data_IF_950348416507
#
_entry.id   IF_950348416507
#
_cell.length_a   1.000
_cell.length_b   1.000
_cell.length_c   1.000
_cell.angle_alpha   90.00
_cell.angle_beta   90.00
_cell.angle_gamma   90.00
#
_symmetry.space_group_name_H-M   'P 1'
#
loop_
_entity.id
_entity.type
_entity.pdbx_description
1 polymer ?
#
# COMPACT_ATOMS: atom_id res chain seq x y z
N UNK A 1 11.00 28.74 -4.26
CA UNK A 1 9.26 29.29 -4.13
C UNK A 1 9.33 28.76 -6.06
N UNK A 2 8.47 27.84 -6.68
CA UNK A 2 8.15 27.80 -8.15
C UNK A 2 8.44 29.18 -8.67
N UNK A 3 9.76 29.51 -9.06
CA UNK A 3 9.84 30.04 -10.22
C UNK A 3 9.04 30.42 -11.84
N UNK A 4 8.74 31.01 -11.89
CA UNK A 4 7.98 31.76 -13.35
C UNK A 4 8.55 31.82 -14.58
N UNK A 5 10.59 31.07 -14.75
CA UNK A 5 11.09 31.54 -15.64
C UNK A 5 11.96 29.69 -16.01
N UNK A 6 11.01 29.03 -16.63
CA UNK A 6 11.23 27.85 -17.30
C UNK A 6 11.89 28.66 -19.01
N UNK A 7 13.13 28.50 -18.86
CA UNK A 7 13.93 28.88 -20.48
C UNK A 7 13.08 28.00 -21.57
N UNK A 8 12.40 28.70 -22.36
CA UNK A 8 12.05 27.92 -23.92
C UNK A 8 12.99 26.78 -24.81
N UNK A 9 13.81 26.80 -24.18
CA UNK A 9 14.86 25.25 -24.84
C UNK A 9 14.82 24.42 -23.94
N UNK A 10 14.58 24.20 -22.74
CA UNK A 10 14.78 23.20 -21.56
C UNK A 10 14.30 21.95 -22.45
N UNK A 11 14.83 20.76 -22.23
CA UNK A 11 13.96 19.39 -22.75
C UNK A 11 12.96 18.99 -21.47
N UNK A 12 12.12 18.34 -22.22
CA UNK A 12 10.87 18.23 -21.27
C UNK A 12 10.53 17.62 -19.91
N UNK A 13 11.99 16.75 -20.75
CA UNK A 13 12.51 15.40 -18.97
C UNK A 13 13.15 16.52 -18.56
N UNK A 14 13.87 17.28 -18.67
CA UNK A 14 14.04 18.11 -17.36
C UNK A 14 13.24 19.41 -16.44
N UNK A 15 12.67 19.57 -17.96
CA UNK A 15 11.15 19.75 -16.53
C UNK A 15 10.53 19.23 -15.98
N UNK A 16 10.05 18.27 -16.59
CA UNK A 16 9.23 16.90 -15.80
C UNK A 16 9.97 16.91 -14.20
N UNK A 17 11.39 16.63 -14.63
CA UNK A 17 12.50 15.95 -13.23
C UNK A 17 12.58 17.43 -12.53
N UNK A 18 12.39 18.59 -12.52
CA UNK A 18 13.10 19.74 -12.27
C UNK A 18 11.56 19.64 -11.28
N UNK A 19 10.05 19.78 -11.85
CA UNK A 19 8.65 19.59 -11.19
C UNK A 19 8.77 18.68 -10.04
N UNK A 20 8.91 17.64 -10.43
CA UNK A 20 9.05 16.29 -9.20
C UNK A 20 10.02 16.81 -7.90
N UNK A 21 11.09 17.36 -8.77
CA UNK A 21 12.39 17.63 -7.62
C UNK A 21 11.58 18.85 -6.86
N UNK A 22 11.34 19.56 -7.09
CA UNK A 22 10.47 20.94 -6.14
C UNK A 22 9.43 20.48 -5.81
N UNK A 23 8.14 19.93 -5.74
CA UNK A 23 7.36 19.08 -5.09
C UNK A 23 8.19 17.89 -4.21
N UNK A 24 8.89 17.18 -4.27
CA UNK A 24 9.50 16.45 -3.44
C UNK A 24 10.28 17.25 -2.12
N UNK A 25 11.19 18.21 -2.48
CA UNK A 25 11.77 18.99 -1.13
C UNK A 25 10.61 19.63 -0.56
N UNK A 26 9.78 19.86 -1.21
CA UNK A 26 8.25 20.48 -0.52
C UNK A 26 7.58 19.88 0.60
N UNK A 27 7.64 17.68 -0.11
CA UNK A 27 6.81 17.57 0.33
C UNK A 27 7.88 17.27 1.85
N UNK A 28 9.00 16.69 1.60
CA UNK A 28 10.23 16.40 2.84
C UNK A 28 10.08 17.44 3.78
N UNK A 29 9.97 18.99 3.37
CA UNK A 29 10.49 19.94 4.39
C UNK A 29 8.80 19.97 5.07
N UNK A 30 7.39 19.87 4.88
CA UNK A 30 6.34 19.92 5.31
C UNK A 30 6.27 18.79 6.18
N UNK A 31 6.22 17.49 5.41
CA UNK A 31 5.68 16.14 6.23
C UNK A 31 7.15 15.51 6.77
N UNK A 32 6.62 14.75 8.06
CA UNK A 32 7.73 13.86 8.55
C UNK A 32 7.40 12.36 7.93
N UNK A 33 8.63 11.56 7.87
CA UNK A 33 7.99 10.40 6.92
C UNK A 33 7.81 9.08 8.32
N UNK A 34 7.04 9.14 8.32
CA UNK A 34 6.35 8.00 9.30
C UNK A 34 7.00 7.01 9.40
N UNK A 35 7.86 7.27 10.83
CA UNK A 35 8.38 5.86 11.19
C UNK A 35 7.43 4.64 11.63
N UNK A 36 7.36 3.56 10.82
CA UNK A 36 7.07 2.46 11.29
C UNK A 36 7.60 2.23 12.72
N UNK A 37 6.81 2.52 13.64
CA UNK A 37 6.63 2.43 15.34
C UNK A 37 6.42 0.80 15.38
N UNK A 38 7.50 0.02 15.66
CA UNK A 38 7.56 -1.36 15.56
C UNK A 38 6.98 -1.66 17.10
N UNK A 39 6.93 -0.98 17.75
CA UNK A 39 6.04 -1.43 19.29
C UNK A 39 4.87 -1.78 19.21
N UNK A 40 4.04 -2.30 18.56
CA UNK A 40 2.98 -3.08 19.34
C UNK A 40 3.41 -3.38 20.61
N UNK A 41 2.83 -3.48 22.18
CA UNK A 41 3.09 -4.40 23.33
C UNK A 41 3.21 -5.90 22.62
N UNK A 42 4.27 -6.80 22.76
CA UNK A 42 4.13 -7.89 22.58
C UNK A 42 2.99 -8.56 23.50
N UNK A 43 2.31 -9.52 23.05
CA UNK A 43 1.03 -10.22 23.64
C UNK A 43 1.73 -11.09 24.37
N UNK A 44 0.59 -11.29 25.84
CA UNK A 44 1.55 -11.42 27.28
C UNK A 44 1.98 -13.14 27.23
N UNK A 45 1.89 -14.04 25.92
CA UNK A 45 2.54 -15.06 25.97
C UNK A 45 3.86 -14.99 24.78
N UNK A 46 3.96 -14.03 24.23
CA UNK A 46 5.19 -13.77 23.41
C UNK A 46 6.59 -13.97 24.13
N UNK A 47 7.72 -14.61 24.17
CA UNK A 47 8.94 -14.68 24.65
C UNK A 47 9.88 -15.00 23.30
N UNK A 48 11.17 -15.06 23.78
CA UNK A 48 12.43 -14.97 22.52
C UNK A 48 12.58 -16.61 21.99
N UNK A 49 11.92 -17.39 22.79
CA UNK A 49 12.36 -18.56 22.07
C UNK A 49 10.99 -18.97 21.31
N UNK A 50 10.15 -17.99 21.06
CA UNK A 50 8.60 -18.42 20.07
C UNK A 50 9.23 -17.45 18.91
N UNK A 51 10.00 -16.07 19.69
CA UNK A 51 10.65 -15.75 18.18
C UNK A 51 11.71 -16.11 17.53
N UNK A 52 12.21 -16.80 17.94
CA UNK A 52 13.20 -17.74 17.29
C UNK A 52 12.79 -19.17 16.76
N UNK A 53 12.12 -19.78 17.36
CA UNK A 53 11.14 -20.93 16.42
C UNK A 53 10.39 -20.40 15.92
N UNK A 54 9.88 -19.05 15.72
CA UNK A 54 8.99 -18.76 14.34
C UNK A 54 9.85 -18.18 12.94
N UNK A 55 11.17 -17.31 13.42
CA UNK A 55 12.29 -17.04 12.87
C UNK A 55 12.92 -18.74 11.92
N UNK A 56 12.73 -19.59 12.41
CA UNK A 56 13.38 -20.57 12.12
C UNK A 56 12.22 -21.36 11.14
N UNK A 57 10.52 -21.47 11.72
CA UNK A 57 9.68 -22.13 11.12
C UNK A 57 9.32 -21.10 9.37
N UNK A 58 9.89 -19.65 9.94
CA UNK A 58 9.30 -19.45 8.63
C UNK A 58 11.11 -19.20 7.34
N UNK A 59 11.94 -19.44 7.80
CA UNK A 59 13.22 -19.72 6.90
C UNK A 59 13.14 -21.38 6.31
N UNK A 60 12.29 -22.39 7.52
CA UNK A 60 12.22 -23.77 6.76
C UNK A 60 11.03 -23.32 5.59
N UNK A 61 10.09 -22.94 6.33
CA UNK A 61 8.57 -22.60 4.79
C UNK A 61 9.58 -21.97 3.93
N UNK A 62 9.87 -20.77 3.66
CA UNK A 62 10.59 -20.18 2.57
C UNK A 62 11.49 -21.22 1.68
N UNK A 63 12.34 -21.96 2.00
CA UNK A 63 13.28 -23.30 1.85
C UNK A 63 11.89 -24.21 0.99
N UNK A 64 10.84 -25.08 1.88
CA UNK A 64 10.17 -25.70 1.56
C UNK A 64 9.38 -24.90 0.11
N UNK A 65 9.24 -24.00 0.00
CA UNK A 65 8.42 -23.19 -0.94
C UNK A 65 9.57 -22.95 -2.15
N UNK A 66 10.80 -22.66 -2.07
CA UNK A 66 11.78 -22.56 -3.25
C UNK A 66 12.17 -24.10 -3.64
N UNK A 67 11.83 -24.61 -3.35
CA UNK A 67 12.65 -26.36 -3.28
C UNK A 67 11.20 -27.31 -4.33
N UNK A 68 10.02 -26.64 -4.28
CA UNK A 68 8.73 -27.29 -5.17
C UNK A 68 8.75 -27.60 -6.02
N UNK A 69 9.32 -28.92 -7.21
CA UNK A 69 9.41 -28.97 -8.47
C UNK A 69 11.09 -30.31 -8.16
N UNK A 70 11.65 -30.11 -7.07
CA UNK A 70 13.08 -30.93 -7.15
C UNK A 70 12.73 -32.01 -6.42
N UNK A 71 13.77 -33.18 -6.54
CA UNK A 71 14.09 -34.38 -5.30
C UNK A 71 13.84 -33.84 -4.01
N UNK A 72 14.28 -32.70 -3.56
CA UNK A 72 14.40 -32.91 -1.85
C UNK A 72 13.22 -31.91 -0.78
N UNK A 73 12.42 -32.07 -1.86
CA UNK A 73 10.56 -31.63 -1.94
C UNK A 73 9.98 -32.48 -0.25
N UNK A 74 10.42 -33.90 -0.34
CA UNK A 74 10.03 -34.65 0.69
C UNK A 74 10.77 -33.91 1.99
N UNK A 75 12.30 -34.37 2.25
CA UNK A 75 13.00 -33.89 2.73
C UNK A 75 12.79 -32.23 3.26
N UNK A 76 12.54 -31.67 2.90
CA UNK A 76 12.21 -30.18 3.40
C UNK A 76 10.75 -29.71 3.70
N UNK A 77 9.71 -30.73 3.47
CA UNK A 77 8.40 -30.54 3.95
C UNK A 77 8.36 -31.29 5.14
N UNK A 78 9.60 -32.41 5.51
CA UNK A 78 9.72 -32.86 6.81
C UNK A 78 10.20 -31.69 7.78
N UNK A 79 11.48 -30.66 7.02
CA UNK A 79 12.05 -30.11 8.60
C UNK A 79 10.94 -28.75 8.59
N UNK A 80 10.07 -28.54 7.47
CA UNK A 80 9.14 -27.55 7.72
C UNK A 80 7.91 -28.01 9.07
N UNK A 81 7.72 -29.17 8.68
CA UNK A 81 6.82 -29.70 9.45
C UNK A 81 6.95 -30.20 11.01
N UNK A 82 8.41 -30.73 11.22
CA UNK A 82 9.33 -30.46 12.84
C UNK A 82 9.21 -29.10 13.49
N UNK A 83 9.93 -27.88 12.13
CA UNK A 83 9.91 -26.63 12.88
C UNK A 83 8.27 -26.21 13.14
N UNK A 84 7.61 -26.71 12.67
CA UNK A 84 6.36 -25.77 12.97
C UNK A 84 5.44 -26.85 14.31
N UNK A 85 5.80 -28.16 14.62
CA UNK A 85 5.55 -28.60 15.34
C UNK A 85 6.53 -27.86 16.98
N UNK A 86 7.82 -28.25 16.86
CA UNK A 86 8.05 -27.09 17.53
C UNK A 86 7.56 -26.10 18.03
N UNK A 87 7.31 -25.28 17.28
CA UNK A 87 6.56 -23.60 17.13
C UNK A 87 5.09 -23.65 17.88
N UNK A 88 4.53 -24.99 17.56
CA UNK A 88 3.06 -24.92 18.14
C UNK A 88 3.42 -25.41 19.43
N UNK A 89 4.34 -26.09 19.87
CA UNK A 89 4.58 -26.81 21.05
C UNK A 89 4.54 -25.44 22.10
N UNK A 90 5.78 -25.26 21.59
CA UNK A 90 6.32 -24.08 22.43
C UNK A 90 5.25 -22.55 22.87
N UNK A 91 4.79 -22.20 21.41
CA UNK A 91 3.15 -21.51 21.99
C UNK A 91 2.27 -22.04 22.80
N UNK A 92 1.97 -23.41 22.31
CA UNK A 92 1.05 -23.88 23.70
C UNK A 92 1.84 -23.82 25.20
N UNK A 93 2.94 -24.28 25.30
CA UNK A 93 3.20 -24.68 26.72
C UNK A 93 3.48 -22.82 27.44
N UNK A 94 3.75 -21.57 26.45
CA UNK A 94 3.81 -20.56 27.10
C UNK A 94 2.37 -20.22 27.53
N UNK A 95 1.26 -20.10 26.04
CA UNK A 95 -0.08 -19.79 26.68
C UNK A 95 -0.71 -20.07 28.04
N UNK A 96 0.04 -21.57 28.30
CA UNK A 96 -0.50 -22.58 29.49
C UNK A 96 0.45 -21.72 30.86
N UNK A 97 1.55 -21.74 30.69
CA UNK A 97 2.41 -21.46 31.78
C UNK A 97 1.90 -19.79 32.19
N UNK A 98 1.67 -18.91 31.25
CA UNK A 98 1.36 -17.42 31.04
C UNK A 98 -0.48 -17.59 31.33
N UNK A 99 -1.47 -18.76 31.32
CA UNK A 99 -2.58 -18.54 32.02
C UNK A 99 -2.29 -18.81 33.53
N UNK A 100 -1.87 -19.92 33.61
CA UNK A 100 -1.33 -20.20 34.86
C UNK A 100 -1.03 -19.31 36.17
N UNK A 101 -0.26 -18.38 35.44
CA UNK A 101 0.73 -16.97 36.16
C UNK A 101 -0.82 -16.33 36.51
N UNK A 102 -1.59 -16.16 35.38
CA UNK A 102 -2.59 -15.32 35.60
C UNK A 102 -3.76 -15.38 36.65
N UNK A 103 -3.78 -16.72 36.18
CA UNK A 103 -5.08 -17.30 37.71
C UNK A 103 -4.61 -17.19 38.60
N UNK A 104 -2.89 -17.16 39.23
CA UNK A 104 -2.59 -17.26 40.80
C UNK A 104 -2.11 -15.38 40.71
N UNK A 105 -2.54 -14.37 40.05
CA UNK A 105 -2.56 -13.25 40.26
C UNK A 105 -3.77 -12.49 40.76
N UNK A 106 -4.95 -13.12 39.89
CA UNK A 106 -6.02 -12.70 40.30
C UNK A 106 -6.24 -13.00 41.33
N UNK A 107 -6.23 -14.45 42.19
CA UNK A 107 -6.35 -14.63 43.57
C UNK A 107 -5.77 -13.56 44.49
N UNK A 108 -4.61 -12.67 44.35
CA UNK A 108 -3.89 -11.81 44.75
C UNK A 108 -5.07 -10.52 44.34
N UNK A 109 -4.93 -10.19 42.89
CA UNK A 109 -5.73 -9.16 43.17
C UNK A 109 -6.64 -8.79 41.98
N UNK A 110 -8.19 -9.42 42.48
CA UNK A 110 -9.32 -9.59 41.67
C UNK A 110 -9.84 -8.36 40.67
N UNK A 111 -9.11 -7.14 40.70
CA UNK A 111 -9.29 -6.14 39.92
C UNK A 111 -8.38 -5.69 38.62
N UNK A 112 -7.00 -6.56 38.22
CA UNK A 112 -6.10 -6.76 38.10
C UNK A 112 -5.73 -6.98 36.35
N UNK A 113 -4.85 -7.48 36.19
CA UNK A 113 -4.92 -7.95 34.73
C UNK A 113 -5.62 -8.70 34.09
N UNK A 114 -6.23 -8.91 34.49
CA UNK A 114 -7.51 -10.43 34.80
C UNK A 114 -8.58 -9.77 33.99
N UNK A 115 -9.03 -9.23 34.89
CA UNK A 115 -9.68 -8.21 34.97
C UNK A 115 -9.92 -7.42 33.60
N UNK A 116 -8.55 -6.91 33.55
CA UNK A 116 -9.21 -5.47 32.65
C UNK A 116 -8.47 -6.75 30.78
N UNK A 117 -8.23 -7.71 30.61
CA UNK A 117 -8.79 -8.62 29.49
C UNK A 117 -9.72 -9.12 29.28
N UNK A 118 -10.71 -9.58 30.71
CA UNK A 118 -11.83 -9.79 30.13
C UNK A 118 -12.71 -8.69 29.64
N UNK A 119 -12.70 -7.40 30.58
CA UNK A 119 -13.14 -5.93 29.85
C UNK A 119 -12.88 -5.34 28.60
N UNK A 120 -11.67 -5.55 28.30
CA UNK A 120 -11.04 -5.30 26.89
C UNK A 120 -11.50 -6.36 25.98
N UNK A 121 -11.95 -7.61 26.39
CA UNK A 121 -12.76 -8.36 25.23
C UNK A 121 -14.14 -8.25 25.17
N UNK A 122 -15.39 -7.61 26.17
CA UNK A 122 -16.16 -7.20 25.92
C UNK A 122 -16.84 -5.85 25.46
N UNK A 123 -15.57 -5.11 25.36
CA UNK A 123 -15.72 -4.03 24.74
C UNK A 123 -15.71 -4.02 23.05
N UNK A 124 -17.27 -4.48 22.52
CA UNK A 124 -17.90 -4.13 21.29
C UNK A 124 -17.36 -4.69 19.97
N UNK A 125 -17.79 -5.87 19.92
CA UNK A 125 -17.55 -5.86 18.63
C UNK A 125 -18.61 -5.09 17.50
N UNK A 126 -18.00 -4.74 16.39
CA UNK A 126 -18.72 -3.76 15.27
C UNK A 126 -20.28 -4.36 15.46
N UNK A 127 -21.04 -3.18 15.95
CA UNK A 127 -22.97 -3.60 16.37
C UNK A 127 -23.03 -4.55 14.99
N UNK A 128 -23.88 -5.38 15.03
CA UNK A 128 -24.63 -6.52 14.49
C UNK A 128 -25.08 -5.53 13.65
N UNK A 129 -25.05 -5.75 12.10
CA UNK A 129 -25.50 -5.14 10.33
C UNK A 129 -26.85 -4.80 11.02
N UNK A 130 -27.64 -3.55 11.03
CA UNK A 130 -29.01 -3.42 11.22
C UNK A 130 -29.81 -4.88 9.88
N UNK A 131 -30.19 -5.11 10.84
CA UNK A 131 -31.41 -6.69 10.36
C UNK A 131 -32.60 -6.16 10.22
N UNK A 132 -33.27 -5.05 10.64
CA UNK A 132 -34.17 -4.08 9.92
C UNK A 132 -34.42 -3.75 8.25
N UNK A 133 -35.52 -5.17 7.39
CA UNK A 133 -35.49 -4.86 6.46
C UNK A 133 -35.89 -3.56 5.73
N UNK A 134 -36.50 -2.61 6.17
CA UNK A 134 -36.59 -1.07 5.90
C UNK A 134 -35.09 -0.45 6.14
N UNK A 135 -34.13 -0.33 7.59
CA UNK A 135 -33.33 0.03 7.22
C UNK A 135 -32.15 -0.20 6.06
N UNK A 136 -32.24 -1.41 5.94
CA UNK A 136 -31.32 -2.07 5.05
C UNK A 136 -32.12 -1.20 3.24
N UNK A 137 -33.02 -1.19 3.44
CA UNK A 137 -33.58 -0.56 2.05
C UNK A 137 -33.42 0.93 1.61
N UNK A 138 -33.66 1.49 3.04
CA UNK A 138 -33.32 2.58 2.95
C UNK A 138 -31.82 3.11 2.50
N UNK A 139 -30.67 1.91 3.00
CA UNK A 139 -29.03 1.89 2.90
C UNK A 139 -28.96 1.98 1.56
N UNK A 140 -29.59 0.95 0.88
CA UNK A 140 -29.14 0.65 -0.50
C UNK A 140 -29.60 2.22 -1.33
N UNK A 141 -30.54 1.88 -1.00
CA UNK A 141 -31.60 3.35 -2.10
C UNK A 141 -30.58 4.40 -1.58
N UNK A 142 -29.91 4.90 -0.55
CA UNK A 142 -28.76 6.15 -0.34
C UNK A 142 -27.41 6.30 -0.99
N UNK A 143 -27.08 4.36 -1.02
CA UNK A 143 -25.30 4.57 -1.48
C UNK A 143 -25.59 4.22 -3.01
N UNK A 144 -26.53 3.53 -3.84
CA UNK A 144 -26.64 2.95 -5.04
C UNK A 144 -27.97 4.18 -5.38
N UNK A 145 -27.41 5.03 -6.08
CA UNK A 145 -28.39 5.42 -7.14
C UNK A 145 -28.89 4.78 -8.08
N UNK A 146 -30.21 4.74 -8.31
CA UNK A 146 -30.94 4.24 -9.57
C UNK A 146 -30.07 4.37 -10.64
N UNK A 147 -29.36 3.93 -11.45
CA UNK A 147 -28.73 4.25 -12.66
C UNK A 147 -30.30 4.39 -13.95
N UNK A 148 -30.60 5.39 -14.45
CA UNK A 148 -31.54 5.15 -15.89
C UNK A 148 -30.61 4.56 -16.68
N UNK A 149 -31.48 3.24 -17.06
CA UNK A 149 -31.13 2.54 -18.63
C UNK A 149 -31.43 3.29 -19.53
N UNK A 150 -30.41 4.65 -19.80
CA UNK A 150 -30.53 5.04 -20.98
C UNK A 150 -29.16 4.76 -21.43
N UNK A 151 -29.51 3.56 -22.65
CA UNK A 151 -28.57 3.53 -23.13
C UNK A 151 -27.62 4.52 -24.11
N UNK A 152 -26.85 5.33 -23.56
CA UNK A 152 -26.37 6.49 -24.55
C UNK A 152 -25.27 5.55 -25.22
N UNK A 153 -25.60 5.46 -26.83
CA UNK A 153 -25.18 5.28 -27.65
C UNK A 153 -23.68 6.27 -27.58
N UNK A 154 -22.65 6.00 -27.01
CA UNK A 154 -21.79 6.89 -27.36
C UNK A 154 -21.24 6.45 -28.86
N UNK A 155 -21.64 7.26 -29.69
CA UNK A 155 -21.27 7.24 -31.23
C UNK A 155 -19.72 8.19 -30.58
N UNK A 156 -18.98 7.42 -30.69
CA UNK A 156 -17.15 8.04 -31.34
C UNK A 156 -16.74 8.21 -32.85
N UNK A 157 -17.63 9.43 -33.10
CA UNK A 157 -17.18 10.00 -34.34
C UNK A 157 -15.88 10.24 -34.43
N UNK A 158 -15.43 9.24 -35.50
CA UNK A 158 -13.48 9.63 -35.67
C UNK A 158 -13.11 11.19 -35.85
N UNK A 159 -12.50 11.72 -34.67
CA UNK A 159 -12.47 13.47 -34.95
C UNK A 159 -10.87 13.11 -36.01
N UNK A 160 -11.41 13.84 -36.95
CA UNK A 160 -10.34 14.37 -37.98
C UNK A 160 -8.95 15.20 -37.69
N UNK A 161 -8.07 14.73 -37.87
CA UNK A 161 -6.15 14.97 -37.33
C UNK A 161 -6.12 16.49 -37.47
N UNK A 162 -6.69 16.71 -36.28
CA UNK A 162 -6.16 18.47 -36.28
C UNK A 162 -5.29 18.24 -35.05
N UNK A 163 -4.50 19.14 -35.40
CA UNK A 163 -3.45 19.22 -34.06
C UNK A 163 -3.96 19.72 -32.78
N UNK A 164 -3.58 18.99 -31.91
CA UNK A 164 -3.76 18.81 -30.40
C UNK A 164 -3.50 20.43 -29.83
N UNK A 165 -5.17 20.77 -29.67
CA UNK A 165 -5.34 22.16 -29.05
C UNK A 165 -4.50 22.31 -27.94
N UNK A 166 -3.66 23.47 -27.37
CA UNK A 166 -3.36 23.69 -26.16
C UNK A 166 -4.13 23.24 -24.82
N UNK A 167 -3.28 22.28 -23.86
CA UNK A 167 -4.03 21.69 -22.97
C UNK A 167 -4.23 23.39 -21.99
N UNK A 168 -6.04 22.78 -21.41
CA UNK A 168 -6.34 23.88 -20.78
C UNK A 168 -6.26 23.91 -19.02
N UNK A 169 -5.94 25.07 -18.77
CA UNK A 169 -5.76 25.26 -17.02
C UNK A 169 -6.55 25.16 -16.46
N UNK A 170 -8.31 24.53 -17.17
CA UNK A 170 -9.59 23.80 -16.43
C UNK A 170 -9.07 22.24 -17.03
N UNK A 171 -8.68 21.84 -17.75
CA UNK A 171 -8.69 20.39 -18.26
C UNK A 171 -7.93 19.39 -16.85
N UNK A 172 -6.37 20.67 -16.86
CA UNK A 172 -5.49 20.22 -15.95
C UNK A 172 -5.96 20.42 -14.27
N UNK A 173 -7.01 20.82 -13.83
CA UNK A 173 -7.61 20.70 -12.73
C UNK A 173 -8.92 19.83 -12.46
N UNK A 174 -9.84 20.03 -13.64
CA UNK A 174 -10.56 18.59 -13.39
C UNK A 174 -9.58 17.03 -13.66
N UNK A 175 -8.55 16.96 -14.21
CA UNK A 175 -7.88 15.86 -14.10
C UNK A 175 -7.18 15.95 -12.54
N UNK A 176 -6.61 16.78 -12.06
CA UNK A 176 -6.35 16.24 -10.50
C UNK A 176 -7.43 16.08 -9.83
N UNK A 177 -8.66 16.78 -9.99
CA UNK A 177 -9.94 16.23 -8.82
C UNK A 177 -9.98 14.96 -9.11
N UNK A 178 -9.76 14.11 -10.16
CA UNK A 178 -10.28 12.67 -10.49
C UNK A 178 -8.81 11.97 -9.36
N UNK A 179 -7.94 12.38 -9.04
CA UNK A 179 -6.81 11.77 -7.83
C UNK A 179 -7.67 11.30 -6.95
N UNK A 180 -7.50 9.81 -6.62
CA UNK A 180 -7.93 9.26 -5.04
C UNK A 180 -7.29 10.25 -3.81
N UNK A 181 -7.50 10.63 -2.86
CA UNK A 181 -6.51 11.19 -2.06
C UNK A 181 -5.84 10.23 -1.44
N UNK A 182 -6.62 9.12 -1.12
CA UNK A 182 -6.34 7.90 -0.37
C UNK A 182 -5.36 7.20 -0.86
N UNK A 183 -5.01 7.22 -2.29
CA UNK A 183 -4.69 6.04 -3.57
C UNK A 183 -2.97 6.21 -2.86
N UNK A 184 -2.66 4.86 -2.99
CA UNK A 184 -0.61 4.92 -2.51
C UNK A 184 -0.13 5.67 -3.64
N UNK A 185 0.88 6.48 -3.01
CA UNK A 185 1.54 7.37 -3.70
C UNK A 185 2.47 6.37 -4.89
N UNK A 186 2.74 6.84 -5.91
CA UNK A 186 3.80 5.96 -6.81
C UNK A 186 5.42 6.15 -6.09
N UNK A 187 6.26 5.54 -7.21
CA UNK A 187 7.40 5.11 -6.77
C UNK A 187 8.27 6.81 -6.76
N UNK A 188 7.89 7.75 -7.14
CA UNK A 188 7.67 9.00 -6.59
C UNK A 188 7.90 9.40 -5.10
N UNK A 189 6.89 8.90 -4.91
CA UNK A 189 6.46 8.64 -2.79
C UNK A 189 5.53 10.08 -3.02
N UNK A 190 5.36 10.97 -3.55
CA UNK A 190 4.69 11.60 -3.62
C UNK A 190 2.95 11.78 -3.29
N UNK A 191 2.33 12.09 -2.33
CA UNK A 191 0.89 11.86 -2.27
C UNK A 191 -0.04 12.68 -2.76
N UNK A 192 -0.91 11.61 -3.52
CA UNK A 192 -2.03 12.38 -4.41
C UNK A 192 -2.67 13.67 -4.22
N UNK A 193 -2.91 13.67 -3.09
CA UNK A 193 -3.13 14.66 -2.24
C UNK A 193 -2.41 16.02 -2.27
N UNK A 194 -1.07 15.72 -2.60
CA UNK A 194 -0.10 17.06 -2.46
C UNK A 194 -0.21 17.31 -4.41
N UNK A 195 0.15 16.30 -4.78
CA UNK A 195 -0.21 16.67 -6.59
C UNK A 195 -1.30 17.63 -6.62
N UNK A 196 -2.61 17.08 -5.76
CA UNK A 196 -3.53 17.66 -6.19
C UNK A 196 -3.77 19.51 -5.73
N UNK A 197 -2.97 19.78 -4.66
CA UNK A 197 -2.88 20.87 -4.26
C UNK A 197 -2.06 21.59 -4.98
N UNK A 198 -0.78 20.79 -5.05
CA UNK A 198 0.14 22.20 -6.00
C UNK A 198 -0.46 22.33 -7.90
N UNK A 199 -1.79 21.26 -8.18
CA UNK A 199 -1.75 21.49 -9.95
C UNK A 199 -3.41 22.72 -9.15
N UNK A 200 -3.58 22.80 -8.16
CA UNK A 200 -4.42 23.99 -7.30
C UNK A 200 -3.90 25.27 -7.32
N UNK A 201 -2.84 24.90 -6.84
CA UNK A 201 -2.04 26.32 -6.46
C UNK A 201 -1.22 27.22 -7.63
N UNK A 202 -0.29 26.16 -8.58
CA UNK A 202 0.47 26.59 -9.27
C UNK A 202 0.18 25.50 -10.70
N UNK A 203 -1.43 25.98 -11.76
CA UNK A 203 -2.04 25.08 -12.80
C UNK A 203 -0.67 25.21 -13.80
N UNK A 204 -0.02 26.16 -14.04
CA UNK A 204 0.94 26.99 -14.93
C UNK A 204 2.10 25.65 -15.62
N UNK A 205 2.85 25.67 -14.63
CA UNK A 205 3.95 24.34 -15.56
C UNK A 205 3.58 23.69 -15.18
N UNK A 206 2.07 22.88 -15.20
CA UNK A 206 1.58 21.66 -15.28
C UNK A 206 1.19 21.63 -16.91
N UNK A 207 0.27 22.66 -17.35
CA UNK A 207 -0.13 23.09 -18.50
C UNK A 207 1.13 23.44 -19.90
N UNK A 208 2.02 23.90 -19.19
CA UNK A 208 3.03 24.00 -20.40
C UNK A 208 3.84 22.96 -20.73
N UNK A 209 3.96 22.36 -19.65
CA UNK A 209 4.65 20.20 -19.45
C UNK A 209 3.92 19.64 -20.46
N UNK A 210 2.26 19.27 -20.24
CA UNK A 210 1.39 18.82 -20.80
C UNK A 210 1.41 18.91 -22.15
N UNK A 211 1.29 20.11 -22.52
CA UNK A 211 1.31 20.93 -24.05
C UNK A 211 2.07 20.24 -24.69
N UNK A 212 3.52 20.48 -23.81
CA UNK A 212 4.91 19.51 -24.68
C UNK A 212 4.71 18.64 -25.10
N UNK A 213 4.35 17.67 -23.71
CA UNK A 213 4.53 16.11 -23.92
C UNK A 213 3.84 15.64 -25.28
N UNK A 214 2.11 16.65 -25.36
CA UNK A 214 1.48 16.09 -26.32
C UNK A 214 1.83 16.30 -27.46
N UNK A 215 2.91 17.81 -27.91
CA UNK A 215 3.28 18.12 -29.50
C UNK A 215 4.37 17.73 -29.46
N UNK A 216 5.16 16.92 -28.74
CA UNK A 216 6.48 15.98 -28.98
C UNK A 216 5.98 14.55 -29.09
N UNK A 217 5.01 14.27 -28.92
CA UNK A 217 4.49 12.77 -28.60
C UNK A 217 5.18 12.06 -27.35
N UNK A 218 5.78 12.86 -26.60
CA UNK A 218 6.20 12.05 -25.23
C UNK A 218 5.48 11.71 -24.23
N UNK A 219 5.06 10.40 -24.17
CA UNK A 219 4.16 10.15 -23.15
C UNK A 219 5.12 8.45 -22.89
N UNK A 220 5.73 9.26 -21.44
CA UNK A 220 6.30 7.68 -20.94
C UNK A 220 5.15 7.20 -20.12
N UNK A 221 4.82 6.25 -20.64
CA UNK A 221 4.10 4.80 -19.78
C UNK A 221 5.04 4.02 -18.85
N UNK A 222 5.75 4.35 -17.71
CA UNK A 222 6.50 3.27 -16.84
C UNK A 222 6.66 2.24 -16.96
N UNK A 223 7.14 1.46 -18.13
CA UNK A 223 7.64 0.39 -18.25
C UNK A 223 8.08 0.09 -17.25
N UNK A 224 7.49 -0.97 -16.49
CA UNK A 224 8.34 -2.14 -14.99
C UNK A 224 9.66 -2.52 -15.73
N UNK A 225 10.99 -1.82 -15.74
CA UNK A 225 12.17 -2.24 -15.72
C UNK A 225 12.04 -3.30 -14.64
N UNK A 226 11.39 -4.59 -15.38
CA UNK A 226 11.73 -6.22 -14.74
C UNK A 226 13.90 -6.21 -15.14
N UNK A 227 14.18 -5.53 -13.89
CA UNK A 227 15.45 -6.17 -13.92
C UNK A 227 15.96 -7.17 -14.17
N UNK A 228 16.61 -7.03 -15.68
CA UNK A 228 17.36 -8.47 -16.04
C UNK A 228 18.36 -8.76 -15.84
N UNK A 229 18.78 -8.54 -13.99
CA UNK A 229 20.18 -8.64 -14.12
C UNK A 229 20.01 -10.33 -13.20
N UNK A 230 18.95 -11.06 -13.16
CA UNK A 230 19.02 -12.15 -12.97
C UNK A 230 19.66 -13.32 -13.28
N UNK A 231 20.37 -13.22 -14.45
CA UNK A 231 20.36 -13.94 -15.87
C UNK A 231 22.44 -14.05 -16.20
N UNK A 232 22.92 -13.15 -15.78
CA UNK A 232 24.39 -12.96 -15.83
C UNK A 232 24.89 -13.21 -14.72
N UNK A 233 24.96 -13.90 -13.67
CA UNK A 233 25.21 -14.74 -12.18
C UNK A 233 25.03 -16.33 -12.37
N UNK A 234 24.86 -16.54 -13.34
CA UNK A 234 24.48 -18.43 -13.52
C UNK A 234 26.14 -18.79 -14.80
N UNK A 235 26.35 -17.67 -15.38
CA UNK A 235 27.42 -18.45 -16.72
C UNK A 235 28.79 -18.36 -15.77
N UNK A 236 29.43 -17.58 -14.65
CA UNK A 236 30.56 -17.51 -14.50
C UNK A 236 31.29 -18.50 -13.35
N UNK A 237 29.97 -19.61 -13.12
CA UNK A 237 30.84 -20.96 -12.08
C UNK A 237 30.79 -22.56 -12.54
N UNK A 238 30.61 -22.30 -13.90
CA UNK A 238 31.04 -23.26 -14.31
C UNK A 238 32.52 -23.17 -15.91
N UNK A 239 33.80 -22.76 -15.30
CA UNK A 239 35.17 -23.33 -15.55
C UNK A 239 35.92 -23.37 -14.46
#
# INVERSE_FOLDING_TARGET
MLDDTLKEDTDVELQAKLLVEHISKACDAAMSRRKQTAHRKPVYWWNSEIALLRSECHKARRLFQRCIGSDNVTRMREIFKEKRRALKKAIKASKTSCFKMLCKKVDENPWGEAYKIVMGRRGGGKGQAPTCPSLLRNVVETLFPKQSQEGGSISLEKAEPTDAAPVNVLEVLQAAERFGNSKAPGLDGIPNKVLKLTVKYKPKPFVELFTRCLRDGILRIAEHQRSSDARAANSELMT
#
